data_IF_322143440012
#
_entry.id   IF_322143440012
#
_cell.length_a   1.000
_cell.length_b   1.000
_cell.length_c   1.000
_cell.angle_alpha   90.00
_cell.angle_beta   90.00
_cell.angle_gamma   90.00
#
_symmetry.space_group_name_H-M   'P 1'
#
loop_
_entity.id
_entity.type
_entity.pdbx_description
1 polymer ?
#
# COMPACT_ATOMS: atom_id res chain seq x y z
N UNK A 1 -53.52 -14.72 -55.85
CA UNK A 1 -52.33 -14.63 -54.76
C UNK A 1 -51.83 -16.15 -54.27
N UNK A 2 -51.10 -17.06 -53.97
CA UNK A 2 -51.23 -18.12 -53.41
C UNK A 2 -50.89 -18.25 -51.93
N UNK A 3 -52.06 -18.49 -51.37
CA UNK A 3 -51.76 -19.06 -50.02
C UNK A 3 -50.77 -19.20 -49.50
N UNK A 4 -49.57 -20.23 -49.90
CA UNK A 4 -48.36 -20.53 -49.46
C UNK A 4 -47.72 -19.09 -49.45
N UNK A 5 -47.56 -18.33 -49.98
CA UNK A 5 -47.08 -16.81 -50.23
C UNK A 5 -47.35 -16.06 -48.94
N UNK A 6 -48.38 -16.15 -48.78
CA UNK A 6 -49.10 -15.44 -47.91
C UNK A 6 -48.49 -15.62 -46.44
N UNK A 7 -48.91 -17.34 -46.08
CA UNK A 7 -48.34 -17.66 -45.33
C UNK A 7 -46.86 -17.57 -44.79
N UNK A 8 -45.90 -17.61 -45.74
CA UNK A 8 -44.47 -17.07 -45.65
C UNK A 8 -43.88 -16.09 -45.30
N UNK A 9 -44.71 -15.21 -45.87
CA UNK A 9 -44.60 -13.47 -45.60
C UNK A 9 -44.94 -13.53 -44.26
N UNK A 10 -46.04 -13.59 -43.36
CA UNK A 10 -46.43 -13.55 -41.96
C UNK A 10 -45.36 -14.28 -41.46
N UNK A 11 -44.59 -15.62 -41.69
CA UNK A 11 -43.97 -16.37 -40.53
C UNK A 11 -42.86 -15.24 -40.78
N UNK A 12 -42.27 -15.04 -41.84
CA UNK A 12 -40.95 -14.06 -41.83
C UNK A 12 -41.28 -12.93 -41.41
N UNK A 13 -42.22 -12.38 -41.26
CA UNK A 13 -42.42 -11.00 -40.11
C UNK A 13 -42.25 -11.21 -38.97
N UNK A 14 -42.93 -12.40 -38.46
CA UNK A 14 -42.76 -13.08 -37.21
C UNK A 14 -41.92 -13.05 -37.10
N UNK A 15 -40.79 -14.08 -37.18
CA UNK A 15 -39.64 -14.30 -37.17
C UNK A 15 -38.79 -13.02 -36.91
N UNK A 16 -38.82 -12.06 -37.72
CA UNK A 16 -38.41 -10.47 -37.60
C UNK A 16 -38.88 -10.14 -36.22
N UNK A 17 -39.68 -10.15 -35.88
CA UNK A 17 -40.56 -9.35 -34.67
C UNK A 17 -40.00 -10.59 -33.59
N UNK A 18 -39.80 -11.51 -33.50
CA UNK A 18 -38.99 -12.28 -32.07
C UNK A 18 -37.74 -11.88 -32.36
N UNK A 19 -36.92 -12.11 -33.50
CA UNK A 19 -35.80 -11.19 -33.09
C UNK A 19 -35.24 -10.34 -32.78
N UNK A 20 -36.44 -9.13 -32.99
CA UNK A 20 -36.31 -7.92 -32.25
C UNK A 20 -36.23 -7.50 -31.40
N UNK A 21 -37.49 -8.18 -30.49
CA UNK A 21 -37.67 -8.81 -29.29
C UNK A 21 -37.14 -8.69 -28.65
N UNK A 22 -35.92 -9.86 -29.26
CA UNK A 22 -34.74 -10.58 -28.77
C UNK A 22 -33.39 -9.55 -28.37
N UNK A 23 -33.45 -8.93 -29.00
CA UNK A 23 -32.17 -8.02 -28.95
C UNK A 23 -32.63 -6.97 -28.51
N UNK A 24 -33.56 -6.87 -28.03
CA UNK A 24 -34.09 -5.49 -26.85
C UNK A 24 -33.65 -5.99 -25.64
N UNK A 25 -34.60 -7.38 -25.41
CA UNK A 25 -34.23 -7.84 -23.82
C UNK A 25 -32.76 -8.26 -23.76
N UNK A 26 -31.91 -8.50 -24.87
CA UNK A 26 -30.40 -8.94 -24.86
C UNK A 26 -30.22 -7.58 -24.04
N UNK A 27 -30.42 -6.61 -24.44
CA UNK A 27 -29.50 -4.99 -24.82
C UNK A 27 -29.87 -4.52 -22.63
N UNK A 28 -31.39 -4.86 -22.96
CA UNK A 28 -31.80 -4.44 -21.15
C UNK A 28 -30.80 -5.67 -20.68
N UNK A 29 -30.69 -6.55 -20.33
CA UNK A 29 -30.04 -7.11 -19.56
C UNK A 29 -28.80 -7.23 -19.40
N UNK A 30 -27.85 -7.27 -20.50
CA UNK A 30 -26.25 -6.47 -20.12
C UNK A 30 -26.56 -5.17 -19.32
N UNK A 31 -27.01 -4.45 -20.22
CA UNK A 31 -27.06 -3.28 -19.13
C UNK A 31 -27.38 -3.06 -17.60
N UNK A 32 -28.51 -3.82 -17.12
CA UNK A 32 -28.56 -4.59 -15.95
C UNK A 32 -27.16 -4.89 -15.42
N UNK A 33 -26.68 -5.97 -15.97
CA UNK A 33 -25.71 -6.71 -15.32
C UNK A 33 -24.16 -5.48 -15.35
N UNK A 34 -24.06 -4.81 -16.29
CA UNK A 34 -22.88 -3.62 -16.17
C UNK A 34 -23.15 -2.78 -14.72
N UNK A 35 -24.30 -2.50 -14.61
CA UNK A 35 -25.10 -1.14 -13.37
C UNK A 35 -24.67 -2.37 -12.09
N UNK A 36 -25.18 -3.77 -12.31
CA UNK A 36 -25.21 -4.43 -11.29
C UNK A 36 -23.23 -5.08 -10.89
N UNK A 37 -22.54 -5.21 -11.84
CA UNK A 37 -21.39 -5.06 -11.97
C UNK A 37 -20.44 -3.78 -11.16
N UNK A 38 -20.71 -2.69 -11.90
CA UNK A 38 -20.22 -1.26 -11.17
C UNK A 38 -20.59 -1.11 -9.81
N UNK A 39 -22.13 -1.50 -9.52
CA UNK A 39 -22.22 -1.55 -8.18
C UNK A 39 -21.53 -2.06 -7.21
N UNK A 40 -21.08 -3.65 -7.63
CA UNK A 40 -20.59 -4.40 -6.51
C UNK A 40 -19.26 -3.96 -6.38
N UNK A 41 -18.52 -3.12 -7.68
CA UNK A 41 -17.32 -2.73 -7.64
C UNK A 41 -17.16 -1.92 -6.68
N UNK A 42 -18.05 -1.01 -6.80
CA UNK A 42 -18.15 0.51 -5.62
C UNK A 42 -18.03 -0.12 -4.16
N UNK A 43 -19.30 -1.23 -4.32
CA UNK A 43 -18.89 -1.75 -2.52
C UNK A 43 -17.88 -2.47 -2.32
N UNK A 44 -17.13 -2.94 -3.11
CA UNK A 44 -15.63 -3.59 -2.79
C UNK A 44 -14.35 -2.68 -2.72
N UNK A 45 -14.78 -1.06 -3.08
CA UNK A 45 -13.77 -0.16 -3.14
C UNK A 45 -14.16 0.15 -1.73
N UNK A 46 -15.40 0.48 -1.16
CA UNK A 46 -15.86 0.92 0.00
C UNK A 46 -15.63 0.21 1.18
N UNK A 47 -15.42 -1.30 0.65
CA UNK A 47 -15.17 -2.10 2.39
C UNK A 47 -13.39 -1.84 1.52
N UNK A 48 -12.73 -1.74 0.58
CA UNK A 48 -11.28 -1.97 0.86
C UNK A 48 -10.87 -0.76 1.36
N UNK A 49 -11.74 -0.11 1.40
CA UNK A 49 -11.53 1.70 1.90
C UNK A 49 -11.71 1.65 3.13
N UNK A 50 -12.17 0.89 3.81
CA UNK A 50 -12.84 0.82 5.28
C UNK A 50 -11.69 0.42 6.05
N UNK A 51 -11.55 -1.24 5.11
CA UNK A 51 -10.37 -2.34 6.44
C UNK A 51 -9.37 -1.67 5.96
N UNK A 52 -8.68 -0.80 4.86
CA UNK A 52 -7.52 0.34 4.65
C UNK A 52 -7.00 1.27 5.73
N UNK A 53 -8.02 2.17 5.66
CA UNK A 53 -8.54 3.11 6.63
C UNK A 53 -8.43 2.66 8.61
N UNK A 54 -8.94 1.40 9.02
CA UNK A 54 -8.74 0.29 9.80
C UNK A 54 -7.46 0.30 10.32
N UNK A 55 -6.78 -0.13 9.50
CA UNK A 55 -5.45 -0.69 9.64
C UNK A 55 -4.47 0.50 9.55
N UNK A 56 -4.73 1.68 9.02
CA UNK A 56 -4.20 3.17 9.03
C UNK A 56 -4.49 3.36 10.74
N UNK A 57 -5.61 3.77 11.19
CA UNK A 57 -5.55 3.85 12.24
C UNK A 57 -5.02 2.87 13.49
N UNK A 58 -4.90 2.00 13.07
CA UNK A 58 -3.89 0.73 14.07
C UNK A 58 -2.68 1.31 13.78
N UNK A 59 -2.24 1.56 13.27
CA UNK A 59 -0.17 1.66 12.96
C UNK A 59 -0.49 3.19 13.56
N UNK A 60 -0.94 4.02 13.10
CA UNK A 60 -0.90 5.58 13.77
C UNK A 60 -1.32 5.78 15.23
N UNK A 61 -1.76 4.40 15.54
CA UNK A 61 -1.99 4.10 17.34
C UNK A 61 -0.87 3.37 17.78
N UNK A 62 -0.45 2.54 17.03
CA UNK A 62 0.82 1.82 17.38
C UNK A 62 2.07 2.57 17.72
N UNK A 63 2.43 3.51 16.36
CA UNK A 63 3.16 4.63 15.99
C UNK A 63 2.98 5.59 17.53
N UNK A 64 2.12 6.20 17.98
CA UNK A 64 1.99 6.77 18.99
C UNK A 64 2.47 6.25 20.75
N UNK A 65 1.62 5.29 20.60
CA UNK A 65 2.10 4.27 21.75
C UNK A 65 3.54 4.01 21.74
N UNK A 66 4.08 3.94 20.72
CA UNK A 66 5.68 3.26 21.17
C UNK A 66 6.26 4.89 21.29
N UNK A 67 5.66 6.19 20.95
CA UNK A 67 6.13 7.67 21.03
C UNK A 67 5.73 8.06 22.39
N UNK A 68 5.02 7.47 23.24
CA UNK A 68 4.10 8.10 24.60
C UNK A 68 4.85 6.98 25.55
N UNK A 69 5.57 6.14 25.10
CA UNK A 69 6.29 5.06 26.18
C UNK A 69 8.14 5.29 25.80
N UNK A 70 8.30 6.29 24.88
CA UNK A 70 10.00 7.27 25.27
C UNK A 70 10.42 7.90 25.99
N UNK A 71 11.54 7.87 26.70
CA UNK A 71 11.80 8.85 27.94
C UNK A 71 11.76 10.27 27.03
N UNK A 72 11.62 11.13 27.98
CA UNK A 72 11.39 12.33 27.42
C UNK A 72 13.03 13.21 27.09
N UNK A 73 14.20 12.37 27.82
CA UNK A 73 15.33 13.02 27.38
C UNK A 73 15.82 11.67 26.07
N UNK A 74 14.93 11.28 25.72
CA UNK A 74 15.49 10.56 23.81
C UNK A 74 16.25 11.27 23.11
N UNK A 75 16.22 12.69 23.00
CA UNK A 75 16.26 13.84 22.36
C UNK A 75 17.93 14.12 22.79
N UNK A 76 18.11 13.80 23.81
CA UNK A 76 19.76 14.38 24.12
C UNK A 76 20.85 13.89 23.08
N UNK A 77 21.46 14.72 23.11
CA UNK A 77 23.10 13.83 22.33
C UNK A 77 23.67 13.01 23.04
N UNK A 78 23.72 13.09 24.36
CA UNK A 78 24.25 12.24 25.08
C UNK A 78 23.49 11.21 25.98
N UNK A 79 22.40 10.76 25.12
CA UNK A 79 21.25 9.64 25.46
C UNK A 79 22.11 8.63 25.21
N UNK A 80 22.16 7.96 26.30
CA UNK A 80 22.28 6.09 26.32
C UNK A 80 20.83 5.34 26.14
N UNK A 81 21.33 4.62 24.96
CA UNK A 81 19.96 3.99 24.72
C UNK A 81 19.68 2.49 25.47
N UNK A 82 18.61 2.65 25.94
CA UNK A 82 18.75 1.43 26.90
C UNK A 82 17.79 0.19 25.80
N UNK A 83 18.41 -1.10 25.95
CA UNK A 83 17.36 -2.40 25.23
C UNK A 83 16.42 -2.42 25.47
N UNK A 84 15.35 -1.52 26.30
CA UNK A 84 14.15 -1.84 25.82
C UNK A 84 13.31 -0.18 24.92
N UNK A 85 14.31 0.52 25.35
CA UNK A 85 13.98 1.68 24.07
C UNK A 85 15.13 1.39 22.40
N UNK A 86 15.68 0.47 22.42
CA UNK A 86 15.90 -0.02 21.33
C UNK A 86 14.90 -0.93 20.99
N UNK A 87 14.51 -1.25 21.37
CA UNK A 87 13.40 -2.89 21.17
C UNK A 87 12.39 -2.11 20.74
N UNK A 88 11.59 -0.57 21.44
CA UNK A 88 10.26 0.12 20.83
C UNK A 88 10.44 1.01 19.78
N UNK A 89 12.31 1.92 19.36
CA UNK A 89 12.71 2.14 18.13
C UNK A 89 12.20 0.89 17.36
N UNK A 90 12.76 -0.34 17.46
CA UNK A 90 12.66 -1.35 16.43
C UNK A 90 11.11 -1.97 15.99
N UNK A 91 10.25 -2.12 16.99
CA UNK A 91 9.04 -2.07 16.97
C UNK A 91 8.37 -0.98 16.15
N UNK A 92 8.66 0.42 16.39
CA UNK A 92 8.13 1.53 15.68
C UNK A 92 8.47 1.55 14.15
N UNK A 93 9.89 1.06 13.85
CA UNK A 93 10.32 0.76 12.11
C UNK A 93 9.64 -0.47 11.63
N UNK A 94 8.95 -1.50 12.03
CA UNK A 94 8.34 -2.13 11.87
C UNK A 94 6.88 -1.73 11.58
N UNK A 95 6.39 -1.11 12.10
CA UNK A 95 5.12 -0.61 11.43
C UNK A 95 5.35 0.75 10.93
N UNK A 96 6.00 1.07 10.53
CA UNK A 96 6.37 1.96 9.16
C UNK A 96 6.77 1.41 8.43
N UNK A 97 7.36 -0.10 8.23
CA UNK A 97 7.22 -1.00 7.16
C UNK A 97 5.80 -1.66 7.08
N UNK A 98 5.10 -1.85 7.69
CA UNK A 98 3.59 -2.77 7.49
C UNK A 98 3.02 -1.32 6.70
N UNK A 99 2.98 -0.23 7.14
CA UNK A 99 2.09 0.63 6.70
C UNK A 99 2.75 1.21 5.34
N UNK A 100 3.93 1.06 5.06
CA UNK A 100 4.42 1.49 3.83
C UNK A 100 3.98 0.39 3.12
N UNK A 101 4.27 -1.02 3.35
CA UNK A 101 3.59 -2.32 2.53
C UNK A 101 2.80 -2.12 2.19
N UNK A 102 1.25 -1.81 3.17
CA UNK A 102 -0.32 -2.07 2.80
C UNK A 102 -0.22 -0.77 1.88
N UNK A 103 0.60 0.29 1.76
CA UNK A 103 0.26 1.43 0.62
C UNK A 103 1.00 1.30 -0.82
N UNK A 104 2.01 0.39 -0.68
CA UNK A 104 2.22 -0.25 -2.03
C UNK A 104 1.92 -0.80 -2.41
N UNK A 105 1.36 -2.03 -1.68
CA UNK A 105 0.53 -3.47 -2.08
C UNK A 105 -0.95 -3.20 -2.19
N UNK A 106 -1.90 -2.61 -1.49
CA UNK A 106 -3.18 -2.58 -1.61
C UNK A 106 -3.78 -1.40 -2.34
N UNK A 107 -4.16 -1.71 -3.22
CA UNK A 107 -5.10 -0.52 -3.82
C UNK A 107 -4.57 0.44 -4.82
N UNK A 108 -5.37 0.90 -5.40
CA UNK A 108 -5.20 2.21 -6.45
C UNK A 108 -5.09 3.47 -4.96
N UNK A 109 -5.93 3.23 -4.04
CA UNK A 109 -5.99 4.38 -3.30
C UNK A 109 -5.16 4.40 -2.22
N UNK A 110 -4.43 3.63 -1.51
CA UNK A 110 -3.38 3.93 -0.75
C UNK A 110 -2.58 4.14 -1.57
N UNK A 111 -2.23 3.60 -2.29
CA UNK A 111 -0.94 4.08 -3.39
C UNK A 111 -0.15 5.28 -3.49
N UNK A 112 -0.77 6.58 -2.87
CA UNK A 112 -0.80 7.96 -3.13
C UNK A 112 -0.86 8.11 -1.88
N UNK A 113 -1.16 7.43 -0.65
CA UNK A 113 -1.51 8.15 0.88
C UNK A 113 0.30 8.20 1.35
N UNK A 114 0.93 7.27 0.79
CA UNK A 114 2.69 7.28 1.54
C UNK A 114 3.16 8.55 0.70
N UNK A 115 3.21 9.08 -0.46
CA UNK A 115 3.42 9.88 -1.01
C UNK A 115 2.58 11.93 -0.44
N UNK A 116 1.46 11.31 -0.54
CA UNK A 116 0.53 12.83 -0.04
C UNK A 116 1.00 12.73 1.26
N UNK A 117 1.06 12.16 2.57
CA UNK A 117 0.68 12.43 4.22
C UNK A 117 2.19 11.95 4.65
N UNK A 118 2.32 10.22 5.09
CA UNK A 118 2.93 9.79 5.67
C UNK A 118 4.50 10.06 5.59
N UNK A 119 4.92 10.26 4.61
CA UNK A 119 6.42 10.57 4.19
C UNK A 119 7.01 12.01 4.86
N UNK A 120 5.46 13.15 4.98
CA UNK A 120 6.05 14.24 5.69
C UNK A 120 5.97 14.02 7.36
N UNK A 121 5.13 13.11 7.97
CA UNK A 121 4.76 12.50 9.40
C UNK A 121 6.13 12.22 9.59
N UNK A 122 6.82 11.49 8.56
CA UNK A 122 8.34 10.23 9.19
C UNK A 122 9.31 11.98 9.31
N UNK A 123 9.38 13.21 8.62
CA UNK A 123 10.19 13.71 8.45
C UNK A 123 10.96 14.00 10.10
N UNK A 124 10.10 14.74 10.89
CA UNK A 124 10.35 15.03 12.72
C UNK A 124 11.53 13.56 12.88
N UNK A 125 11.18 12.61 13.09
CA UNK A 125 11.65 11.16 13.09
C UNK A 125 12.94 10.94 12.56
N UNK A 126 13.12 11.20 11.18
CA UNK A 126 14.50 11.24 10.38
C UNK A 126 15.36 12.89 10.97
N UNK A 127 14.65 13.21 11.67
CA UNK A 127 15.69 14.48 12.21
C UNK A 127 16.49 14.12 13.50
N UNK A 128 15.67 12.48 13.76
CA UNK A 128 16.48 11.51 15.17
C UNK A 128 17.53 10.75 15.17
N UNK A 129 18.68 10.93 15.02
CA UNK A 129 19.98 10.27 15.50
C UNK A 129 19.59 8.53 16.46
N UNK A 130 18.85 8.69 16.90
CA UNK A 130 18.26 7.36 17.70
C UNK A 130 17.40 6.20 17.20
N UNK A 131 16.54 7.42 16.44
CA UNK A 131 16.23 6.68 15.09
C UNK A 131 16.76 6.32 13.74
N UNK A 132 17.39 7.06 13.56
CA UNK A 132 17.87 6.81 12.03
C UNK A 132 19.03 6.08 12.47
N UNK A 133 19.93 6.36 13.68
CA UNK A 133 20.90 4.69 13.21
C UNK A 133 20.30 3.19 13.72
N UNK A 134 19.37 3.53 14.60
CA UNK A 134 18.35 1.66 14.90
C UNK A 134 17.80 1.34 13.71
N UNK A 135 17.12 1.83 12.60
CA UNK A 135 17.00 1.77 10.97
C UNK A 135 17.84 1.13 10.40
N UNK A 136 19.24 2.00 10.79
CA UNK A 136 20.75 1.54 9.49
C UNK A 136 21.29 0.46 10.40
N UNK A 137 21.16 0.12 11.82
CA UNK A 137 21.74 -0.88 12.42
C UNK A 137 21.10 -2.13 11.73
N UNK A 138 19.59 -2.41 12.20
CA UNK A 138 18.45 -3.25 11.63
C UNK A 138 18.90 -3.72 10.46
N UNK A 139 19.33 -2.62 9.30
CA UNK A 139 19.39 -3.41 7.92
C UNK A 139 20.41 -3.56 7.40
N UNK A 140 21.92 -2.45 7.51
CA UNK A 140 23.28 -2.96 7.80
C UNK A 140 24.12 -4.26 8.40
N UNK A 141 23.78 -3.82 9.73
CA UNK A 141 24.84 -4.96 10.50
C UNK A 141 23.80 -6.02 11.07
N UNK A 142 22.14 -5.77 11.50
CA UNK A 142 21.29 -6.81 11.61
C UNK A 142 20.86 -7.51 10.68
N UNK A 143 20.84 -7.05 9.41
CA UNK A 143 20.84 -8.09 8.05
C UNK A 143 19.13 -8.15 8.01
N UNK A 144 18.08 -7.28 8.62
CA UNK A 144 16.73 -7.38 8.37
C UNK A 144 16.15 -7.11 6.94
N UNK A 145 15.45 -8.25 6.60
CA UNK A 145 15.19 -8.28 4.86
C UNK A 145 13.87 -7.81 5.13
N UNK A 146 13.07 -7.20 5.52
CA UNK A 146 11.74 -6.92 5.85
C UNK A 146 10.74 -7.72 4.20
N UNK A 147 10.44 -8.42 4.72
CA UNK A 147 9.77 -9.73 4.14
C UNK A 147 10.50 -9.43 2.66
N UNK A 148 11.90 -9.41 2.40
CA UNK A 148 12.49 -9.64 1.33
C UNK A 148 12.59 -8.14 0.45
N UNK A 149 11.84 -6.74 0.83
CA UNK A 149 11.46 -5.39 0.67
C UNK A 149 12.53 -4.34 0.79
N UNK A 150 13.23 -5.04 1.39
CA UNK A 150 14.66 -3.76 2.11
C UNK A 150 14.90 -3.25 1.21
N UNK A 151 15.23 -3.22 -0.13
CA UNK A 151 16.09 -2.65 -1.25
C UNK A 151 14.77 -1.51 -1.59
N UNK A 152 13.21 -1.53 -1.75
CA UNK A 152 12.56 -0.82 -2.35
C UNK A 152 12.17 0.13 -0.76
N UNK A 153 12.08 -0.49 0.24
CA UNK A 153 11.62 0.25 1.53
C UNK A 153 12.90 1.19 2.06
N UNK A 154 14.19 0.99 1.05
CA UNK A 154 15.59 2.06 1.64
C UNK A 154 15.33 2.97 0.72
N UNK A 155 14.84 2.70 -0.18
CA UNK A 155 14.57 3.87 -1.22
C UNK A 155 13.36 4.73 -1.25
N UNK A 156 12.40 4.32 0.16
CA UNK A 156 11.35 5.42 0.58
C UNK A 156 12.08 6.07 1.73
N UNK A 157 12.71 5.43 2.51
CA UNK A 157 13.51 6.06 3.95
C UNK A 157 14.15 6.81 3.09
N UNK A 158 15.42 6.49 1.93
CA UNK A 158 16.08 7.97 1.63
C UNK A 158 15.73 8.96 1.09
N UNK A 159 14.29 8.70 0.26
CA UNK A 159 13.62 9.99 0.07
C UNK A 159 13.41 10.82 1.00
N UNK A 160 12.21 10.44 2.33
CA UNK A 160 12.13 11.29 3.69
C UNK A 160 13.68 11.63 4.00
N UNK A 161 14.81 11.25 4.57
CA UNK A 161 15.51 11.29 4.66
C UNK A 161 16.76 12.50 3.97
N UNK A 162 16.37 12.91 2.75
CA UNK A 162 17.16 13.50 1.99
C UNK A 162 16.41 14.81 1.89
N UNK A 163 15.01 14.82 1.84
CA UNK A 163 13.93 15.91 2.30
C UNK A 163 14.53 16.07 3.55
N UNK A 164 14.97 16.34 4.55
CA UNK A 164 15.52 16.82 6.08
C UNK A 164 17.15 16.83 6.19
N UNK A 165 17.96 15.64 6.11
CA UNK A 165 19.27 15.85 6.03
C UNK A 165 20.13 15.91 4.62
N UNK A 166 19.76 16.35 3.61
CA UNK A 166 20.07 16.50 2.54
C UNK A 166 21.35 15.33 2.16
N UNK A 167 21.06 13.72 2.93
CA UNK A 167 21.73 12.83 2.24
C UNK A 167 21.21 11.43 2.57
N UNK A 168 21.76 10.21 1.86
CA UNK A 168 20.91 9.23 1.93
C UNK A 168 21.50 8.52 3.67
N UNK A 169 20.45 8.14 3.91
CA UNK A 169 20.60 7.33 5.10
C UNK A 169 20.86 5.85 5.04
N UNK A 170 20.80 5.08 4.11
CA UNK A 170 21.79 3.64 3.78
C UNK A 170 21.56 3.45 2.46
N UNK A 171 23.07 3.16 2.51
CA UNK A 171 23.96 3.25 1.18
C UNK A 171 23.52 1.71 0.96
N UNK A 172 22.43 1.15 0.12
CA UNK A 172 22.43 -0.20 0.17
C UNK A 172 23.30 -1.08 -0.82
N UNK A 173 23.86 0.18 -1.94
CA UNK A 173 25.04 -0.52 -2.99
C UNK A 173 26.13 -0.85 -2.12
N UNK A 174 26.24 -0.20 -1.01
CA UNK A 174 27.92 -0.69 -0.36
C UNK A 174 27.25 -1.95 0.63
N UNK A 175 25.85 -2.42 0.73
CA UNK A 175 25.58 -3.83 1.98
C UNK A 175 25.36 -4.96 0.60
N UNK A 176 25.59 -4.59 -0.64
CA UNK A 176 25.28 -6.01 -1.38
C UNK A 176 26.57 -6.39 -1.45
N UNK A 177 27.96 -5.56 -1.22
CA UNK A 177 29.44 -5.89 -1.62
C UNK A 177 30.08 -6.32 -0.40
N UNK A 178 29.39 -6.36 1.12
CA UNK A 178 29.87 -6.95 2.03
C UNK A 178 29.87 -8.75 2.32
N UNK A 179 28.22 -8.87 1.30
CA UNK A 179 27.72 -10.17 1.73
C UNK A 179 28.75 -10.82 0.62
N UNK A 180 29.73 -11.01 -0.39
CA UNK A 180 30.30 -11.79 -1.25
C UNK A 180 31.55 -11.96 -0.59
N UNK A 181 32.26 -11.57 0.67
CA UNK A 181 33.63 -11.84 1.12
C UNK A 181 33.66 -12.84 2.20
N UNK A 182 32.52 -13.37 2.54
CA UNK A 182 32.83 -14.07 3.94
C UNK A 182 32.51 -15.66 3.15
N UNK A 183 33.07 -15.76 2.20
CA UNK A 183 33.21 -17.65 1.65
C UNK A 183 34.74 -17.64 1.43
N UNK A 184 35.45 -17.65 2.43
CA UNK A 184 36.69 -18.34 2.34
C UNK A 184 36.83 -19.02 4.01
#
# INVERSE_FOLDING_TARGET
MDLSLIISIATSAMSLLVALISVIIMYRSVKISQKGLEKTLEEMEDYTISENLEIHVQVVNAVRQHQAQLPPNIHDPDYVMTEEVNRRIRMFWFSIFDEWFVCKTEGKFMTDYWDKYYKYGLMPVMKRPVFTQAIKKMIEVDHITFLGQVHVFSKALNEVHRMVNNTDLIDYDKIQFAGHNHKD
#
